data_IF_446512652091
#
_entry.id   IF_446512652091
#
_cell.length_a   1.000
_cell.length_b   1.000
_cell.length_c   1.000
_cell.angle_alpha   90.00
_cell.angle_beta   90.00
_cell.angle_gamma   90.00
#
_symmetry.space_group_name_H-M   'P 1'
#
loop_
_entity.id
_entity.type
_entity.pdbx_description
1 polymer ?
#
# COMPACT_ATOMS: atom_id res chain seq x y z
N UNK A 1 -12.86 -12.38 6.80
CA UNK A 1 -11.72 -11.54 5.74
C UNK A 1 -11.15 -12.53 5.15
N UNK A 2 -10.46 -12.15 3.76
CA UNK A 2 -10.24 -12.90 2.26
C UNK A 2 -8.37 -13.11 3.07
N UNK A 3 -8.07 -14.69 2.60
CA UNK A 3 -6.67 -14.83 2.43
C UNK A 3 -5.44 -15.22 1.89
N UNK A 4 -4.52 -14.22 1.78
CA UNK A 4 -3.42 -14.65 1.32
C UNK A 4 -2.28 -15.38 1.71
N UNK A 5 -1.68 -16.68 1.05
CA UNK A 5 -0.83 -17.49 1.33
C UNK A 5 0.63 -17.59 0.45
N UNK A 6 1.34 -17.28 1.14
CA UNK A 6 2.90 -17.11 -0.01
C UNK A 6 4.07 -18.03 0.84
N UNK A 7 4.42 -18.59 0.20
CA UNK A 7 5.86 -19.70 0.45
C UNK A 7 6.53 -19.17 -0.73
N UNK A 8 7.49 -19.71 -0.88
CA UNK A 8 8.76 -19.96 -1.62
C UNK A 8 8.44 -20.11 -3.06
N UNK A 9 7.50 -21.03 -3.15
CA UNK A 9 7.21 -22.07 -4.44
C UNK A 9 5.61 -21.76 -5.09
N UNK A 10 5.07 -20.76 -4.04
CA UNK A 10 3.24 -20.41 -4.21
C UNK A 10 2.91 -19.34 -3.73
N UNK A 11 1.83 -19.17 -4.51
CA UNK A 11 1.03 -17.75 -4.00
C UNK A 11 -0.33 -18.87 -4.21
N UNK A 12 -0.93 -18.59 -2.80
CA UNK A 12 -2.74 -18.69 -3.31
C UNK A 12 -2.69 -17.31 -2.60
N UNK A 13 -4.26 -16.75 -3.64
CA UNK A 13 -4.44 -15.85 -3.88
C UNK A 13 -5.51 -15.60 -2.61
N UNK A 14 -6.13 -14.40 -2.24
CA UNK A 14 -7.47 -13.46 -1.87
C UNK A 14 -8.64 -14.08 -2.60
N UNK A 15 -8.63 -14.38 -3.65
CA UNK A 15 -9.45 -14.30 -4.19
C UNK A 15 -9.93 -16.28 -4.59
N UNK A 16 -9.12 -17.40 -4.01
CA UNK A 16 -8.72 -18.88 -4.25
C UNK A 16 -7.68 -18.86 -5.04
N UNK A 17 -7.54 -18.21 -6.07
CA UNK A 17 -6.79 -18.89 -7.14
C UNK A 17 -5.53 -19.03 -6.63
N UNK A 18 -4.11 -20.31 -7.38
CA UNK A 18 -3.04 -20.62 -6.89
C UNK A 18 -2.23 -20.50 -7.83
N UNK A 19 -1.10 -20.01 -7.46
CA UNK A 19 -0.11 -19.56 -8.48
C UNK A 19 1.57 -20.51 -8.05
N UNK A 20 1.84 -21.74 -8.96
CA UNK A 20 2.83 -22.19 -8.58
C UNK A 20 3.71 -21.00 -9.36
N UNK A 21 4.91 -21.33 -8.39
CA UNK A 21 6.31 -19.90 -9.37
C UNK A 21 6.94 -21.52 -9.82
N UNK A 22 7.08 -21.54 -10.93
CA UNK A 22 8.82 -21.82 -11.41
C UNK A 22 9.63 -21.40 -12.01
N UNK A 23 10.00 -20.02 -11.72
CA UNK A 23 11.01 -19.22 -11.94
C UNK A 23 11.40 -18.84 -10.65
N UNK A 24 12.57 -19.31 -9.53
CA UNK A 24 12.90 -18.20 -8.91
C UNK A 24 13.54 -16.77 -8.89
N UNK A 25 13.24 -16.40 -8.40
CA UNK A 25 13.95 -14.33 -7.76
C UNK A 25 15.33 -14.85 -7.03
N UNK A 26 16.20 -15.08 -6.66
CA UNK A 26 16.88 -15.19 -5.66
C UNK A 26 17.47 -13.40 -5.20
N UNK A 27 16.91 -13.10 -4.23
CA UNK A 27 17.59 -11.62 -3.51
C UNK A 27 16.37 -10.44 -4.49
N UNK A 28 15.45 -11.10 -5.37
CA UNK A 28 14.49 -10.17 -5.92
C UNK A 28 13.44 -9.76 -4.46
N UNK A 29 12.69 -9.03 -4.28
CA UNK A 29 11.77 -8.50 -3.51
C UNK A 29 10.35 -8.08 -4.03
N UNK A 30 9.44 -8.89 -3.64
CA UNK A 30 8.09 -8.62 -4.63
C UNK A 30 7.38 -8.38 -3.75
N UNK A 31 6.61 -7.60 -4.48
CA UNK A 31 4.83 -6.91 -3.90
C UNK A 31 3.85 -8.36 -3.67
N UNK A 32 3.72 -8.64 -2.31
CA UNK A 32 2.65 -9.28 -2.15
C UNK A 32 0.96 -8.68 -1.90
N UNK A 33 1.73 -7.38 -1.61
CA UNK A 33 -0.20 -6.87 -1.27
C UNK A 33 0.38 -5.63 -1.42
N UNK A 34 -0.74 -4.22 -2.08
CA UNK A 34 -0.34 -2.89 -1.68
C UNK A 34 -1.13 -2.28 -2.11
N UNK A 35 -1.57 -0.55 -1.28
CA UNK A 35 -2.73 0.09 -1.81
C UNK A 35 -2.59 0.78 -3.05
N UNK A 36 -4.28 0.40 -3.63
CA UNK A 36 -3.74 0.57 -5.25
C UNK A 36 -4.80 2.05 -5.42
N UNK A 37 -5.44 2.56 -4.33
CA UNK A 37 -6.33 3.40 -4.19
C UNK A 37 -5.95 4.64 -4.20
N UNK A 38 -4.78 5.12 -4.04
CA UNK A 38 -3.87 6.39 -4.05
C UNK A 38 -4.29 7.36 -2.79
N UNK A 39 -5.21 6.84 -1.85
CA UNK A 39 -5.09 7.09 -0.37
C UNK A 39 -4.29 6.75 1.23
N UNK A 40 -3.47 5.96 0.75
CA UNK A 40 -3.19 5.72 1.79
C UNK A 40 -1.81 4.37 1.35
N UNK A 41 -0.96 4.55 1.98
CA UNK A 41 0.50 4.12 1.83
C UNK A 41 0.88 2.49 2.17
N UNK A 42 0.26 1.88 1.30
CA UNK A 42 0.80 0.16 2.37
C UNK A 42 1.16 -0.45 1.30
N UNK A 43 2.47 -1.34 1.65
CA UNK A 43 2.70 -1.86 1.00
C UNK A 43 3.81 -2.91 1.57
N UNK A 44 3.11 -4.70 1.26
CA UNK A 44 3.56 -5.44 1.95
C UNK A 44 4.44 -6.54 0.88
N UNK A 45 5.58 -6.63 1.24
CA UNK A 45 6.90 -7.59 -0.26
C UNK A 45 7.44 -8.40 1.02
N UNK A 46 7.66 -9.31 -0.04
CA UNK A 46 8.41 -10.56 0.13
C UNK A 46 10.05 -10.83 -0.48
N UNK A 47 10.92 -11.01 0.49
CA UNK A 47 12.12 -11.27 -0.22
C UNK A 47 12.49 -13.02 0.15
N UNK A 48 13.97 -13.60 -0.25
CA UNK A 48 14.30 -14.87 0.23
C UNK A 48 15.04 -14.18 1.17
N UNK A 49 15.40 -15.18 2.25
CA UNK A 49 16.53 -14.63 3.36
C UNK A 49 17.90 -14.72 2.66
N UNK A 50 18.60 -13.70 2.94
CA UNK A 50 20.05 -14.06 2.45
C UNK A 50 20.57 -15.73 2.99
N UNK A 51 21.34 -16.44 1.89
CA UNK A 51 22.04 -17.75 2.33
C UNK A 51 20.83 -19.42 2.69
N UNK A 52 19.43 -18.62 2.49
CA UNK A 52 18.49 -19.54 2.56
C UNK A 52 17.36 -18.96 2.10
N UNK A 53 16.83 -19.69 0.83
CA UNK A 53 15.82 -19.48 -0.43
C UNK A 53 14.46 -20.21 0.34
N UNK A 54 14.88 -20.82 1.31
CA UNK A 54 13.19 -21.98 1.79
C UNK A 54 12.72 -20.66 2.81
N UNK A 55 13.37 -19.81 3.12
CA UNK A 55 13.13 -18.85 4.22
C UNK A 55 12.86 -17.09 3.84
N UNK A 56 11.91 -16.45 3.87
CA UNK A 56 11.24 -15.44 3.34
C UNK A 56 11.43 -14.10 4.50
N UNK A 57 12.18 -13.16 4.11
CA UNK A 57 12.17 -11.54 4.79
C UNK A 57 10.54 -11.11 4.51
N UNK A 58 9.86 -11.01 5.57
CA UNK A 58 8.39 -9.73 4.64
C UNK A 58 8.64 -8.37 5.80
N UNK A 59 8.49 -7.78 4.90
CA UNK A 59 8.45 -6.01 4.97
C UNK A 59 6.91 -5.61 5.01
N UNK A 60 6.90 -4.75 5.77
CA UNK A 60 5.39 -4.24 5.94
C UNK A 60 6.02 -3.03 5.73
N UNK A 61 5.39 -1.75 4.97
CA UNK A 61 5.69 -0.56 4.62
C UNK A 61 4.35 0.18 4.83
N UNK A 62 4.52 1.44 5.87
CA UNK A 62 3.45 1.88 5.77
C UNK A 62 3.92 3.52 5.77
N UNK A 63 2.75 4.69 5.92
CA UNK A 63 3.60 6.24 5.82
C UNK A 63 4.50 6.28 6.69
N UNK A 64 3.67 5.68 7.94
CA UNK A 64 5.01 6.41 8.78
C UNK A 64 5.82 5.30 9.22
N UNK A 65 5.68 3.76 9.33
CA UNK A 65 6.36 3.00 9.56
C UNK A 65 6.84 1.96 8.72
N UNK A 66 7.93 1.31 9.38
CA UNK A 66 8.43 0.17 8.38
C UNK A 66 8.70 -1.03 9.56
N UNK A 67 7.88 -1.87 9.15
CA UNK A 67 7.96 -3.44 9.76
C UNK A 67 8.83 -4.53 9.43
N UNK A 68 10.11 -5.24 10.03
CA UNK A 68 10.59 -6.36 9.35
C UNK A 68 10.39 -7.78 9.91
N UNK A 69 9.87 -8.50 9.42
CA UNK A 69 9.59 -9.62 9.67
C UNK A 69 11.00 -10.77 9.27
N UNK A 70 12.03 -11.42 9.94
CA UNK A 70 13.08 -12.06 9.15
C UNK A 70 13.08 -13.47 10.26
N UNK A 71 13.56 -14.90 9.35
CA UNK A 71 14.09 -15.35 10.74
C UNK A 71 15.21 -15.64 11.32
N UNK A 72 15.04 -16.14 12.18
CA UNK A 72 16.27 -16.42 13.39
C UNK A 72 16.03 -17.95 13.91
N UNK A 73 16.97 -18.66 13.17
CA UNK A 73 16.73 -20.33 13.58
C UNK A 73 15.44 -20.48 13.20
N UNK A 74 14.70 -21.10 14.59
CA UNK A 74 13.45 -22.09 14.58
C UNK A 74 12.42 -20.63 15.55
N UNK A 75 12.96 -19.43 15.18
CA UNK A 75 12.30 -18.62 15.42
C UNK A 75 11.91 -17.18 14.52
N UNK A 76 11.51 -16.43 14.73
CA UNK A 76 11.06 -15.11 13.59
C UNK A 76 11.54 -13.94 14.82
N UNK A 77 12.39 -12.54 14.16
CA UNK A 77 12.29 -11.33 14.81
C UNK A 77 12.04 -10.31 14.29
N UNK A 78 11.14 -9.45 14.69
CA UNK A 78 10.77 -8.26 14.21
C UNK A 78 11.62 -6.84 14.88
N UNK A 79 11.88 -6.43 13.64
CA UNK A 79 12.16 -4.98 13.95
C UNK A 79 10.84 -3.87 13.46
N UNK A 80 10.88 -2.85 14.05
CA UNK A 80 10.13 -1.62 13.82
C UNK A 80 10.84 -0.43 13.62
N UNK A 81 10.98 -0.04 12.90
CA UNK A 81 11.53 1.20 12.03
C UNK A 81 13.50 0.99 12.44
N UNK A 82 13.27 -0.48 12.14
CA UNK A 82 15.04 -1.04 12.54
C UNK A 82 15.04 -1.54 13.98
N UNK A 83 14.17 -0.82 14.84
CA UNK A 83 14.79 -1.49 16.31
C UNK A 83 14.02 -2.45 16.78
N UNK A 84 14.92 -3.64 16.95
CA UNK A 84 14.45 -4.93 17.56
C UNK A 84 13.27 -5.33 18.82
N UNK A 85 12.15 -5.20 18.14
CA UNK A 85 10.89 -5.95 19.17
C UNK A 85 11.06 -7.00 20.14
N UNK A 86 11.54 -6.48 21.43
CA UNK A 86 11.66 -7.81 22.40
C UNK A 86 11.02 -9.08 22.31
N UNK A 87 11.94 -9.70 22.33
CA UNK A 87 11.12 -11.64 22.24
C UNK A 87 9.97 -12.17 23.11
N UNK A 88 9.10 -12.89 22.47
CA UNK A 88 8.05 -12.64 23.23
C UNK A 88 6.83 -11.74 23.75
N UNK A 89 6.61 -10.49 23.12
CA UNK A 89 5.67 -9.70 22.94
C UNK A 89 4.09 -10.07 23.12
N UNK A 90 3.64 -10.25 24.24
CA UNK A 90 2.06 -11.03 24.25
C UNK A 90 1.30 -10.10 23.68
N UNK A 91 1.43 -8.57 23.18
CA UNK A 91 0.79 -7.80 22.45
C UNK A 91 1.79 -6.36 22.55
N UNK A 92 2.83 -5.76 21.33
CA UNK A 92 3.32 -4.81 21.90
C UNK A 92 2.71 -3.78 20.65
N UNK A 93 2.09 -2.85 21.07
CA UNK A 93 1.94 -1.76 19.99
C UNK A 93 2.42 -0.29 19.97
N UNK A 94 3.29 -0.06 18.49
CA UNK A 94 3.58 1.01 18.20
C UNK A 94 2.70 2.35 17.69
N UNK A 95 2.16 3.22 18.12
CA UNK A 95 1.59 4.55 17.92
C UNK A 95 2.00 5.04 16.33
N UNK A 96 1.29 5.48 15.81
CA UNK A 96 1.71 6.70 14.43
C UNK A 96 0.72 7.53 14.67
N UNK A 97 0.90 8.35 13.53
CA UNK A 97 0.22 9.88 13.69
C UNK A 97 -1.28 9.37 13.27
N UNK A 98 -1.50 10.14 14.24
CA UNK A 98 -3.70 10.12 14.10
C UNK A 98 -4.40 8.70 14.01
N UNK A 99 -4.13 7.82 14.57
CA UNK A 99 -5.21 6.87 15.37
C UNK A 99 -4.00 5.50 14.29
N UNK A 100 -3.01 5.19 13.58
CA UNK A 100 -2.48 4.52 12.72
C UNK A 100 -1.64 3.73 13.98
N UNK A 101 -1.82 2.91 14.46
CA UNK A 101 -1.18 1.91 15.22
C UNK A 101 -1.13 0.52 14.83
N UNK A 102 0.24 -0.01 14.95
CA UNK A 102 0.30 -1.09 14.55
C UNK A 102 0.94 -1.82 15.83
N UNK A 103 0.08 -2.74 15.90
CA UNK A 103 0.49 -4.34 16.91
C UNK A 103 1.04 -5.54 16.33
N UNK A 104 2.52 -6.05 17.08
CA UNK A 104 3.50 -7.32 16.95
C UNK A 104 2.74 -7.79 18.07
N UNK A 105 2.06 -9.15 17.85
CA UNK A 105 2.17 -10.08 18.75
C UNK A 105 2.73 -11.60 18.51
N UNK A 106 3.12 -12.62 19.34
CA UNK A 106 3.79 -13.69 19.10
C UNK A 106 2.77 -14.49 19.15
N UNK A 107 2.40 -15.59 18.46
CA UNK A 107 1.21 -16.49 18.38
C UNK A 107 1.24 -17.76 19.70
N UNK A 108 0.27 -18.36 19.84
CA UNK A 108 0.82 -19.20 21.00
C UNK A 108 1.43 -20.43 20.87
N UNK A 109 1.78 -20.96 19.60
CA UNK A 109 3.03 -21.60 18.90
C UNK A 109 4.42 -20.99 19.33
N UNK A 110 4.79 -19.52 19.61
CA UNK A 110 6.09 -19.18 19.76
C UNK A 110 6.92 -18.89 18.61
N UNK A 111 6.60 -19.43 17.35
CA UNK A 111 6.88 -20.33 16.00
C UNK A 111 6.28 -18.42 15.62
N UNK A 112 5.55 -18.24 15.11
CA UNK A 112 4.31 -17.59 14.34
C UNK A 112 4.04 -16.03 14.69
N UNK A 113 4.68 -14.92 14.12
CA UNK A 113 4.30 -13.39 14.36
C UNK A 113 3.24 -13.11 13.96
N UNK A 114 2.51 -12.41 14.27
CA UNK A 114 1.35 -11.32 13.37
C UNK A 114 1.39 -10.05 13.89
N UNK A 115 1.52 -9.15 12.61
CA UNK A 115 1.59 -7.89 12.59
C UNK A 115 -0.01 -7.45 12.56
N UNK A 116 -0.52 -6.79 13.06
CA UNK A 116 -1.86 -5.98 12.78
C UNK A 116 -1.72 -4.59 13.04
N UNK A 117 -2.35 -4.34 11.40
CA UNK A 117 -2.73 -2.84 11.01
C UNK A 117 -3.84 -2.05 11.47
N UNK A 118 -3.83 -1.93 12.80
CA UNK A 118 -4.90 -1.92 13.71
C UNK A 118 -6.85 -1.01 12.93
N UNK A 119 -6.17 0.27 12.32
CA UNK A 119 -6.53 1.46 11.76
C UNK A 119 -7.61 0.38 10.36
N UNK A 120 -6.69 -0.60 9.92
CA UNK A 120 -7.39 -0.69 8.18
C UNK A 120 -7.83 -2.30 8.65
N UNK A 121 -7.45 -3.00 9.74
CA UNK A 121 -7.57 -4.34 10.08
C UNK A 121 -7.33 -5.61 9.40
N UNK A 122 -6.27 -4.92 8.36
CA UNK A 122 -5.81 -6.20 7.98
C UNK A 122 -4.08 -6.48 8.66
N UNK A 123 -4.08 -7.80 8.95
CA UNK A 123 -2.95 -8.64 9.44
C UNK A 123 -2.47 -9.44 8.49
N UNK A 124 -0.96 -9.50 9.00
CA UNK A 124 0.63 -10.62 8.10
C UNK A 124 1.16 -11.29 9.39
N UNK A 125 0.82 -12.69 8.89
CA UNK A 125 1.61 -13.79 10.19
C UNK A 125 2.11 -14.43 9.48
N UNK A 126 3.51 -14.71 9.79
CA UNK A 126 4.64 -15.25 9.25
C UNK A 126 5.75 -15.86 10.14
N UNK A 127 6.42 -17.17 9.86
CA UNK A 127 7.13 -18.04 10.69
C UNK A 127 8.09 -17.76 10.10
N UNK A 128 8.78 -16.82 9.12
CA UNK A 128 9.59 -16.83 7.99
C UNK A 128 9.83 -17.71 6.92
N UNK A 129 8.58 -18.31 7.05
CA UNK A 129 9.03 -19.91 5.54
C UNK A 129 7.11 -19.56 4.81
N UNK A 130 6.29 -19.21 5.61
CA UNK A 130 4.76 -19.21 5.04
C UNK A 130 4.25 -17.39 5.33
N UNK A 131 3.76 -16.71 4.78
CA UNK A 131 3.32 -15.44 4.64
C UNK A 131 1.88 -15.64 4.42
N UNK A 132 1.08 -15.06 5.38
CA UNK A 132 -0.43 -15.13 5.80
C UNK A 132 -0.64 -13.87 6.12
N UNK A 133 -1.05 -13.45 4.64
CA UNK A 133 -1.87 -11.92 4.56
C UNK A 133 -3.31 -12.18 4.74
N UNK A 134 -4.14 -11.63 5.83
CA UNK A 134 -5.58 -11.34 5.69
C UNK A 134 -5.72 -10.09 5.38
N UNK A 135 -6.95 -9.85 4.59
CA UNK A 135 -7.19 -8.31 4.24
C UNK A 135 -8.82 -8.87 4.54
N UNK A 136 -9.52 -7.42 4.94
CA UNK A 136 -10.85 -7.09 4.32
C UNK A 136 -11.57 -7.02 3.55
N UNK A 137 -12.59 -7.79 3.29
CA UNK A 137 -13.06 -7.86 2.28
C UNK A 137 -13.44 -6.70 1.38
N UNK A 138 -13.91 -5.51 2.18
CA UNK A 138 -14.07 -4.21 1.95
C UNK A 138 -12.96 -3.46 1.32
N UNK A 139 -12.01 -3.60 1.47
CA UNK A 139 -10.28 -4.15 0.77
C UNK A 139 -9.85 -4.40 -0.43
N UNK A 140 -10.71 -5.02 -0.25
CA UNK A 140 -9.69 -6.01 -1.58
C UNK A 140 -10.44 -5.53 -3.14
N UNK A 141 -11.46 -4.54 -3.23
CA UNK A 141 -11.26 -3.88 -4.66
C UNK A 141 -10.23 -2.52 -4.54
N UNK A 142 -9.17 -2.29 -3.53
CA UNK A 142 -8.34 -1.15 -3.38
C UNK A 142 -7.21 -1.61 -2.77
N UNK A 143 -6.44 -2.80 -2.90
CA UNK A 143 -5.62 -3.32 -3.36
C UNK A 143 -5.43 -4.34 -4.40
N UNK A 144 -4.13 -4.16 -4.60
CA UNK A 144 -3.28 -4.92 -5.90
C UNK A 144 -1.87 -5.70 -5.52
N UNK A 145 -1.41 -6.69 -5.82
CA UNK A 145 0.06 -7.33 -5.92
C UNK A 145 -0.33 -8.88 -6.45
N UNK A 146 1.36 -9.72 -6.00
CA UNK A 146 0.49 -11.07 -6.13
C UNK A 146 -0.44 -11.87 -5.69
N UNK A 147 -1.22 -11.36 -4.42
CA UNK A 147 -2.05 -11.45 -3.85
C UNK A 147 -3.61 -11.65 -3.91
N UNK A 148 -3.25 -10.96 -5.31
CA UNK A 148 -4.71 -10.92 -7.11
C UNK A 148 -5.25 -9.79 -6.56
N UNK A 149 -6.46 -9.37 -7.46
CA UNK A 149 -7.41 -8.48 -7.40
C UNK A 149 -8.38 -9.00 -7.71
N UNK A 150 -9.64 -8.41 -7.10
CA UNK A 150 -10.91 -8.92 -7.17
C UNK A 150 -11.25 -8.25 -8.91
N UNK A 151 -10.78 -7.43 -9.20
CA UNK A 151 -10.98 -6.75 -10.35
C UNK A 151 -10.42 -7.75 -11.92
N UNK A 152 -9.84 -8.83 -11.61
CA UNK A 152 -8.94 -10.06 -12.65
C UNK A 152 -10.00 -11.18 -12.26
N UNK A 153 -10.33 -11.79 -13.58
CA UNK A 153 -10.94 -13.02 -13.44
C UNK A 153 -9.98 -14.04 -13.41
N UNK A 154 -8.62 -13.92 -13.92
CA UNK A 154 -7.72 -15.12 -13.81
C UNK A 154 -6.82 -14.93 -12.69
N UNK A 155 -6.79 -13.58 -11.93
CA UNK A 155 -6.11 -13.54 -11.00
C UNK A 155 -5.24 -12.95 -11.09
N UNK A 156 -4.57 -12.79 -12.34
CA UNK A 156 -3.29 -12.67 -13.08
C UNK A 156 -3.23 -11.04 -13.51
N UNK A 157 -3.58 -10.31 -12.84
CA UNK A 157 -3.69 -8.61 -13.32
C UNK A 157 -2.81 -7.88 -12.67
N UNK A 158 -1.67 -7.75 -13.36
CA UNK A 158 -0.21 -6.89 -12.98
C UNK A 158 -0.51 -5.06 -13.03
N UNK A 159 0.43 -4.71 -12.27
CA UNK A 159 0.40 -3.80 -11.69
C UNK A 159 -0.13 -2.16 -12.70
N UNK A 160 0.14 -2.52 -13.85
CA UNK A 160 -0.14 -1.55 -15.02
C UNK A 160 -1.35 -2.03 -15.65
N UNK A 161 -2.38 -3.07 -14.74
CA UNK A 161 -4.29 -3.43 -15.26
C UNK A 161 -3.75 -4.28 -16.48
N UNK A 162 -2.70 -5.05 -16.43
CA UNK A 162 -2.24 -5.72 -17.57
C UNK A 162 -2.92 -7.06 -17.20
N UNK A 163 -3.47 -8.27 -17.55
CA UNK A 163 -3.93 -9.31 -17.59
C UNK A 163 -2.83 -10.00 -17.98
N UNK A 164 -2.23 -11.08 -17.26
CA UNK A 164 -1.13 -11.79 -18.05
C UNK A 164 -1.74 -13.05 -18.04
N UNK A 165 -1.11 -13.91 -18.90
CA UNK A 165 -1.57 -15.42 -19.50
C UNK A 165 -0.83 -16.40 -18.84
N UNK A 166 0.79 -16.20 -18.83
CA UNK A 166 2.27 -16.30 -17.86
C UNK A 166 1.81 -16.46 -16.50
N UNK A 167 1.94 -17.21 -15.46
CA UNK A 167 2.66 -16.65 -13.88
C UNK A 167 3.48 -16.31 -13.78
N UNK A 168 4.70 -16.66 -14.24
CA UNK A 168 6.04 -16.26 -13.88
C UNK A 168 6.21 -15.19 -14.68
N UNK A 169 5.45 -14.83 -15.75
CA UNK A 169 5.62 -12.90 -15.83
C UNK A 169 4.33 -12.29 -15.42
N UNK A 170 3.28 -12.79 -14.63
CA UNK A 170 2.65 -12.14 -13.55
C UNK A 170 3.24 -11.73 -12.53
N UNK A 171 4.05 -12.62 -11.73
CA UNK A 171 4.71 -12.62 -10.48
C UNK A 171 6.38 -11.86 -11.09
N UNK A 172 6.63 -11.62 -12.05
CA UNK A 172 8.00 -11.03 -12.57
C UNK A 172 7.61 -10.05 -12.20
N UNK A 173 6.32 -9.48 -13.05
CA UNK A 173 5.82 -7.86 -12.92
C UNK A 173 5.59 -6.93 -11.48
N UNK A 174 5.90 -8.08 -10.38
CA UNK A 174 5.70 -7.37 -9.37
C UNK A 174 6.84 -7.29 -8.47
N UNK A 175 8.16 -7.44 -9.52
CA UNK A 175 9.55 -7.70 -8.51
C UNK A 175 10.00 -5.98 -8.51
N UNK A 176 10.33 -5.92 -7.54
CA UNK A 176 10.88 -4.43 -6.57
C UNK A 176 12.87 -3.99 -7.67
N UNK A 177 12.84 -3.72 -8.26
CA UNK A 177 13.86 -3.16 -8.76
C UNK A 177 15.26 -2.20 -7.65
N UNK A 178 16.12 -3.51 -7.55
CA UNK A 178 17.30 -2.33 -6.68
C UNK A 178 18.68 -3.27 -7.28
N UNK A 179 20.13 -2.93 -6.74
CA UNK A 179 21.39 -3.36 -7.05
C UNK A 179 21.21 -4.66 -6.49
N UNK A 180 20.13 -5.61 -5.93
CA UNK A 180 20.55 -6.92 -5.64
C UNK A 180 19.55 -7.86 -6.74
N UNK A 181 18.62 -6.55 -7.41
CA UNK A 181 17.74 -7.69 -8.13
C UNK A 181 17.70 -6.69 -9.62
N UNK A 182 18.09 -7.06 -10.60
CA UNK A 182 17.84 -7.17 -12.05
C UNK A 182 16.39 -7.48 -12.91
N UNK A 183 15.00 -6.43 -11.86
CA UNK A 183 13.66 -7.16 -12.19
C UNK A 183 13.72 -6.74 -13.43
N UNK A 184 14.20 -6.05 -14.44
CA UNK A 184 13.42 -5.28 -15.40
C UNK A 184 14.44 -6.15 -16.52
N UNK A 185 15.86 -6.84 -16.19
CA UNK A 185 16.33 -8.30 -17.21
C UNK A 185 15.67 -9.35 -17.12
N UNK A 186 14.74 -9.79 -16.01
CA UNK A 186 14.41 -10.78 -15.37
C UNK A 186 12.92 -10.35 -16.33
N UNK A 187 11.87 -9.25 -16.02
CA UNK A 187 10.71 -8.91 -17.04
C UNK A 187 10.67 -9.23 -18.54
N UNK A 188 11.76 -8.83 -19.56
CA UNK A 188 11.99 -8.91 -20.31
C UNK A 188 12.17 -9.93 -21.13
N UNK A 189 13.17 -10.80 -19.86
CA UNK A 189 13.21 -12.39 -20.56
C UNK A 189 11.90 -13.13 -20.64
N UNK A 190 11.10 -12.55 -19.38
CA UNK A 190 10.22 -13.54 -19.18
C UNK A 190 8.40 -12.83 -20.17
N UNK A 191 9.14 -11.88 -21.55
CA UNK A 191 7.85 -11.17 -22.36
C UNK A 191 6.80 -10.59 -21.52
N UNK A 192 7.38 -10.13 -20.16
CA UNK A 192 6.80 -8.96 -19.34
C UNK A 192 6.63 -7.95 -20.18
N UNK A 193 6.09 -7.31 -20.90
CA UNK A 193 6.23 -5.73 -21.69
C UNK A 193 7.09 -5.07 -20.36
N UNK A 194 7.56 -4.25 -21.61
CA UNK A 194 8.40 -3.19 -20.72
C UNK A 194 7.28 -2.02 -20.32
N UNK A 195 7.71 -1.57 -19.56
CA UNK A 195 7.30 0.02 -19.50
C UNK A 195 7.38 0.90 -20.26
N UNK A 196 6.59 0.76 -20.92
CA UNK A 196 6.93 2.05 -21.77
C UNK A 196 6.65 3.07 -22.04
N UNK A 197 8.05 3.58 -21.45
CA UNK A 197 7.75 5.21 -21.12
C UNK A 197 7.58 5.86 -22.10
N UNK A 198 6.61 5.44 -22.86
CA UNK A 198 6.06 6.60 -24.01
C UNK A 198 5.40 7.57 -22.74
N UNK A 199 5.98 8.56 -22.61
CA UNK A 199 5.81 9.64 -21.47
C UNK A 199 4.64 9.88 -22.00
N UNK A 200 3.18 9.40 -21.68
CA UNK A 200 2.25 9.87 -22.17
C UNK A 200 1.64 10.73 -21.23
N UNK A 201 1.28 11.79 -21.58
CA UNK A 201 0.89 12.99 -21.02
C UNK A 201 -0.83 12.91 -19.91
N UNK A 202 -0.67 12.84 -19.20
CA UNK A 202 -1.60 11.84 -18.23
C UNK A 202 -2.24 13.49 -17.72
N UNK A 203 -3.43 13.63 -17.90
CA UNK A 203 -4.09 14.93 -17.34
C UNK A 203 -4.46 14.25 -15.71
N UNK A 204 -4.13 15.15 -14.94
CA UNK A 204 -4.19 15.63 -13.65
C UNK A 204 -5.17 14.69 -13.02
N UNK A 205 -5.32 14.07 -11.88
CA UNK A 205 -6.95 13.61 -11.51
C UNK A 205 -7.63 14.93 -10.26
N UNK A 206 -8.67 15.12 -10.40
CA UNK A 206 -9.62 16.16 -9.58
C UNK A 206 -9.80 15.21 -8.34
N UNK A 207 -9.59 16.14 -7.12
CA UNK A 207 -9.84 14.81 -5.88
C UNK A 207 -10.31 16.30 -4.40
N UNK A 208 -11.19 15.99 -3.63
CA UNK A 208 -10.91 16.99 -2.72
C UNK A 208 -9.79 16.74 -1.64
N UNK A 209 -8.91 17.73 -1.25
CA UNK A 209 -8.20 18.26 -0.59
C UNK A 209 -8.92 18.28 0.52
N UNK A 210 -7.97 17.44 1.85
CA UNK A 210 -8.53 17.46 3.20
C UNK A 210 -7.40 17.84 3.99
N UNK A 211 -7.66 18.68 5.19
CA UNK A 211 -6.69 18.74 6.40
C UNK A 211 -7.29 18.51 7.45
N UNK A 212 -5.96 18.34 8.42
CA UNK A 212 -6.45 18.33 9.77
C UNK A 212 -5.83 19.60 10.49
N UNK A 213 -6.36 20.43 11.36
CA UNK A 213 -5.48 21.66 12.10
C UNK A 213 -6.43 22.02 13.10
N UNK A 214 -5.45 22.34 14.09
CA UNK A 214 -6.27 22.80 15.11
C UNK A 214 -6.01 24.88 15.05
N UNK A 215 -7.22 24.92 15.43
CA UNK A 215 -7.46 26.48 15.25
C UNK A 215 -8.39 26.96 16.95
N UNK A 216 -7.50 27.09 17.62
CA UNK A 216 -7.53 27.91 18.79
C UNK A 216 -8.27 26.89 19.72
N UNK A 217 -7.08 26.06 19.61
CA UNK A 217 -7.31 24.86 20.54
C UNK A 217 -8.46 23.50 20.01
N UNK A 218 -9.46 24.16 19.02
CA UNK A 218 -10.43 23.22 18.30
C UNK A 218 -9.96 22.42 17.69
N UNK A 219 -9.74 21.04 17.48
CA UNK A 219 -9.52 20.29 15.59
C UNK A 219 -10.15 20.31 15.11
N UNK A 220 -9.95 20.82 13.74
CA UNK A 220 -10.79 21.15 12.70
C UNK A 220 -10.14 19.98 11.50
N UNK A 221 -10.59 19.76 10.44
CA UNK A 221 -11.17 19.29 8.97
C UNK A 221 -11.80 19.88 8.25
N UNK A 222 -10.57 20.13 7.57
CA UNK A 222 -10.71 21.60 6.23
C UNK A 222 -11.14 20.59 5.00
N UNK A 223 -11.55 21.07 4.21
CA UNK A 223 -12.05 20.45 2.90
C UNK A 223 -12.15 21.85 2.10
N UNK A 224 -11.43 21.26 1.00
CA UNK A 224 -11.10 22.27 -0.15
C UNK A 224 -12.48 22.33 -1.26
N UNK A 225 -12.78 23.99 -1.61
CA UNK A 225 -14.03 24.28 -1.87
C UNK A 225 -14.31 23.65 -3.42
N UNK A 226 -12.95 23.74 -3.62
CA UNK A 226 -12.58 23.23 -5.41
C UNK A 226 -11.61 21.76 -5.76
N UNK A 227 -11.75 21.28 -6.26
CA UNK A 227 -10.95 20.08 -6.55
C UNK A 227 -9.67 20.58 -6.91
N UNK A 228 -8.75 19.78 -6.35
CA UNK A 228 -6.96 19.95 -6.46
C UNK A 228 -7.26 18.99 -7.59
N UNK A 229 -5.56 19.33 -8.25
CA UNK A 229 -5.33 18.78 -9.23
C UNK A 229 -4.55 17.82 -8.69
N UNK A 230 -4.42 16.21 -8.78
CA UNK A 230 -2.96 15.60 -8.31
C UNK A 230 -2.69 14.60 -9.82
N UNK A 231 -1.76 14.41 -9.49
CA UNK A 231 -0.78 12.84 -10.25
C UNK A 231 -1.11 12.20 -9.69
N UNK A 232 -1.25 10.71 -10.68
CA UNK A 232 -1.80 9.35 -10.55
C UNK A 232 -0.35 8.47 -9.91
N UNK A 233 -0.58 7.83 -8.88
CA UNK A 233 0.45 6.33 -8.46
C UNK A 233 1.50 6.42 -9.69
N UNK A 234 2.72 6.27 -10.01
CA UNK A 234 4.14 5.75 -10.94
C UNK A 234 3.44 6.93 -12.22
N UNK A 235 3.19 8.31 -12.09
CA UNK A 235 3.49 9.89 -12.22
C UNK A 235 4.32 10.72 -12.22
N UNK A 236 4.81 11.37 -12.59
CA UNK A 236 5.62 12.11 -12.57
C UNK A 236 5.41 13.44 -12.37
N UNK A 237 5.90 14.62 -11.88
CA UNK A 237 5.09 15.96 -11.91
C UNK A 237 5.63 16.82 -13.11
N UNK A 238 5.49 16.80 -14.45
CA UNK A 238 6.39 17.83 -15.46
C UNK A 238 6.27 19.31 -15.55
N UNK A 239 4.62 19.60 -14.77
CA UNK A 239 4.58 20.97 -14.73
C UNK A 239 3.36 21.27 -13.73
N UNK A 240 3.73 22.37 -13.16
CA UNK A 240 3.22 22.84 -11.89
C UNK A 240 2.65 24.45 -12.28
N UNK A 241 1.22 24.58 -11.16
CA UNK A 241 1.34 25.91 -11.27
C UNK A 241 0.43 25.92 -9.59
N UNK A 242 0.72 27.32 -8.95
CA UNK A 242 0.84 27.95 -7.84
C UNK A 242 -0.78 28.45 -7.89
N UNK A 243 -1.78 27.96 -6.79
CA UNK A 243 -3.05 28.36 -6.81
C UNK A 243 -3.40 28.50 -5.31
N UNK A 244 -4.35 29.65 -4.94
CA UNK A 244 -4.76 30.02 -3.88
C UNK A 244 -5.93 29.08 -3.44
N UNK A 245 -5.89 28.10 -2.61
CA UNK A 245 -7.48 27.56 -2.99
C UNK A 245 -7.89 27.46 -1.17
N UNK A 246 -8.93 27.62 -1.44
CA UNK A 246 -10.39 27.80 -0.40
C UNK A 246 -10.20 26.43 0.36
N UNK A 247 -10.58 26.63 1.71
CA UNK A 247 -11.00 25.52 2.31
C UNK A 247 -12.53 26.01 3.26
N UNK A 248 -13.04 24.88 3.80
CA UNK A 248 -14.57 25.08 4.42
C UNK A 248 -13.79 24.26 5.73
N UNK A 249 -13.85 24.82 6.88
CA UNK A 249 -13.71 24.06 8.00
C UNK A 249 -14.77 23.67 9.33
N UNK A 250 -14.50 22.63 9.24
CA UNK A 250 -15.70 21.99 10.42
C UNK A 250 -15.11 21.30 11.06
N UNK A 251 -15.66 21.71 12.97
CA UNK A 251 -15.07 20.76 13.93
C UNK A 251 -14.90 19.33 13.40
N UNK A 252 -13.65 18.80 13.66
CA UNK A 252 -13.45 17.45 13.20
C UNK A 252 -14.13 16.14 14.14
N UNK A 253 -15.09 16.71 15.35
CA UNK A 253 -15.78 16.17 16.36
C UNK A 253 -16.97 15.60 15.42
N UNK A 254 -17.14 16.60 14.54
CA UNK A 254 -18.81 17.08 14.35
C UNK A 254 -19.22 15.42 13.43
N UNK A 255 -20.65 15.31 13.23
CA UNK A 255 -20.73 14.05 11.88
C UNK A 255 -20.65 14.85 10.92
N UNK A 256 -21.01 15.98 10.67
CA UNK A 256 -20.79 16.51 9.04
C UNK A 256 -19.23 16.12 8.80
N UNK A 257 -18.60 16.58 9.43
CA UNK A 257 -16.98 15.90 9.15
C UNK A 257 -16.17 14.70 8.97
N UNK A 258 -17.10 13.62 9.70
CA UNK A 258 -17.03 12.06 9.46
C UNK A 258 -18.38 12.25 7.85
N UNK A 259 -19.09 12.35 7.69
CA UNK A 259 -19.80 12.16 6.25
C UNK A 259 -18.83 12.32 5.02
N UNK A 260 -18.55 13.74 5.21
CA UNK A 260 -17.65 14.79 3.86
C UNK A 260 -16.02 13.93 3.79
N UNK A 261 -15.67 13.16 5.55
CA UNK A 261 -14.41 12.36 4.91
C UNK A 261 -14.61 11.31 4.40
N UNK A 262 -16.08 10.44 4.44
CA UNK A 262 -16.40 9.70 3.85
C UNK A 262 -16.41 9.83 2.50
N UNK A 263 -17.28 10.60 2.25
CA UNK A 263 -17.70 10.88 0.72
C UNK A 263 -16.37 11.63 0.13
N UNK A 264 -15.66 12.18 0.05
CA UNK A 264 -13.92 12.80 -0.03
C UNK A 264 -13.23 11.82 -0.18
N UNK A 265 -13.52 10.52 0.63
CA UNK A 265 -12.80 9.15 0.17
C UNK A 265 -13.71 8.22 -0.74
N UNK A 266 -14.39 9.07 -1.63
CA UNK A 266 -15.35 7.97 -2.75
C UNK A 266 -15.32 8.72 -4.39
N UNK A 267 -15.49 10.42 -3.85
CA UNK A 267 -15.45 11.01 -4.81
C UNK A 267 -15.13 12.63 -4.38
N UNK A 268 -15.37 13.86 -5.33
CA UNK A 268 -14.80 14.79 -5.07
C UNK A 268 -16.59 15.86 -4.21
N UNK A 269 -15.94 16.53 -3.22
CA UNK A 269 -17.38 16.94 -2.04
C UNK A 269 -17.37 18.14 -3.08
N UNK A 270 -18.58 17.93 -3.57
CA UNK A 270 -19.68 18.88 -4.74
C UNK A 270 -20.18 19.90 -3.20
N UNK A 271 -20.85 19.32 -2.18
CA UNK A 271 -21.24 19.98 -1.36
C UNK A 271 -20.48 21.30 -0.30
N UNK A 272 -19.30 21.37 -0.34
CA UNK A 272 -18.64 22.05 -0.17
C UNK A 272 -18.41 23.47 -0.57
N UNK A 273 -18.57 23.14 -2.34
CA UNK A 273 -17.99 23.91 -3.35
C UNK A 273 -18.91 26.10 -3.03
N UNK A 274 -19.94 25.62 -3.10
CA UNK A 274 -20.68 27.03 -2.35
C UNK A 274 -21.02 27.52 -0.91
N UNK A 275 -20.16 26.69 -0.03
CA UNK A 275 -19.50 27.28 1.41
C UNK A 275 -18.86 28.14 1.38
N UNK A 276 -19.21 29.13 2.69
CA UNK A 276 -18.43 30.61 2.76
C UNK A 276 -16.54 29.60 2.80
N UNK A 277 -15.73 30.17 2.41
CA UNK A 277 -14.37 29.56 2.78
C UNK A 277 -13.67 29.86 4.62
N UNK A 278 -13.15 29.33 5.39
CA UNK A 278 -12.38 29.66 6.23
C UNK A 278 -11.44 30.30 6.41
N UNK A 279 -10.55 29.20 5.49
CA UNK A 279 -9.03 29.48 5.12
C UNK A 279 -8.65 29.79 3.48
N UNK A 280 -7.52 30.44 3.24
CA UNK A 280 -6.85 30.72 2.20
C UNK A 280 -5.28 30.06 1.58
N UNK A 281 -5.38 29.07 1.41
CA UNK A 281 -3.94 28.45 1.65
C UNK A 281 -3.04 28.35 -0.12
N UNK A 282 -1.91 29.06 -0.19
CA UNK A 282 -0.80 28.58 -1.44
C UNK A 282 -0.95 27.20 -1.53
N UNK A 283 -1.04 26.68 -2.61
CA UNK A 283 -0.82 25.37 -3.04
C UNK A 283 -0.02 25.30 -4.89
N UNK A 284 0.77 24.33 -5.03
CA UNK A 284 1.61 23.68 -5.77
C UNK A 284 0.79 22.85 -6.31
N UNK A 285 0.17 22.85 -7.63
CA UNK A 285 -0.64 21.98 -8.17
C UNK A 285 -0.24 21.49 -9.18
N UNK A 286 -0.09 20.31 -9.89
CA UNK A 286 0.54 19.77 -11.22
C UNK A 286 -0.51 20.10 -11.65
N UNK A 287 -0.37 20.56 -13.05
CA UNK A 287 -1.36 20.79 -14.53
C UNK A 287 -1.11 20.12 -15.49
N UNK A 288 0.47 19.07 -15.56
CA UNK A 288 0.87 17.82 -16.63
C UNK A 288 1.64 16.66 -15.81
N UNK A 289 0.93 15.69 -16.00
CA UNK A 289 1.98 14.34 -15.70
C UNK A 289 2.06 13.77 -16.07
N UNK A 290 3.24 13.05 -15.92
CA UNK A 290 3.63 12.28 -17.27
C UNK A 290 3.81 10.77 -16.29
N UNK A 291 2.99 9.49 -17.50
CA UNK A 291 2.98 7.99 -16.56
C UNK A 291 4.28 7.56 -16.99
N UNK A 292 4.66 7.39 -15.84
CA UNK A 292 6.05 6.10 -16.31
C UNK A 292 5.61 4.70 -16.35
#
# INVERSE_FOLDING_TARGET
>A
MAVCHVTPDRVRQTTGGTIEQEVRYPHCETVLVMDCSRRDTLAITSRPAPGNTSKQIVTIATEDRTIEVSPDADSVLVRVDGSLVAKHPEVTRFDGDGKRSVSVRQLSDGRRVEVILEHRRESVVSDGVIVSIKVPRVQLPTVCGVCGSVRSASGLLGPDQVEYTDPDAFLSSYLVPSNHCDATAIQARLGVPERRQESKLVRPSQRTDVKHMIQNGIPKTCFSTKPISECQPNTIVEKTENKVVAYVCVRSSSPLAEKYLEISRLQVLDEVRDRTPSIYEPMIMPQVCIAN
#
